data_IF_705422785880
#
_entry.id   IF_705422785880
#
_cell.length_a   1.000
_cell.length_b   1.000
_cell.length_c   1.000
_cell.angle_alpha   90.00
_cell.angle_beta   90.00
_cell.angle_gamma   90.00
#
_symmetry.space_group_name_H-M   'P 1'
#
loop_
_entity.id
_entity.type
_entity.pdbx_description
1 polymer ?
#
# COMPACT_ATOMS: atom_id res chain seq x y z
N UNK A 1 -21.19 -46.91 -3.01
CA UNK A 1 -20.40 -45.94 -3.45
C UNK A 1 -20.88 -44.20 -3.23
N UNK A 2 -20.99 -43.97 -1.78
CA UNK A 2 -21.19 -42.57 -1.52
C UNK A 2 -19.88 -41.61 -0.79
N UNK A 3 -18.95 -42.25 -0.17
CA UNK A 3 -17.93 -42.27 1.07
C UNK A 3 -16.59 -41.63 -0.10
N UNK A 4 -16.32 -42.03 -1.16
CA UNK A 4 -15.18 -41.97 -1.61
C UNK A 4 -15.80 -40.42 -2.90
N UNK A 5 -16.87 -39.46 -2.96
CA UNK A 5 -16.89 -38.57 -3.85
C UNK A 5 -16.91 -37.71 -2.07
N UNK A 6 -17.35 -37.31 -1.07
CA UNK A 6 -17.47 -36.57 -0.25
C UNK A 6 -15.77 -36.32 0.34
N UNK A 7 -14.91 -36.80 0.20
CA UNK A 7 -13.47 -36.84 0.65
C UNK A 7 -13.08 -35.85 -0.62
N UNK A 8 -13.49 -36.60 -1.39
CA UNK A 8 -12.73 -35.53 -2.80
C UNK A 8 -12.85 -34.15 -3.33
N UNK A 9 -13.91 -33.92 -2.35
CA UNK A 9 -15.00 -32.72 -2.42
C UNK A 9 -13.93 -31.74 -1.01
N UNK A 10 -14.02 -32.30 -0.10
CA UNK A 10 -13.84 -31.45 0.99
C UNK A 10 -12.01 -31.02 1.06
N UNK A 11 -11.31 -32.15 0.12
CA UNK A 11 -9.95 -31.80 -0.40
C UNK A 11 -9.67 -30.46 -1.45
N UNK A 12 -10.63 -30.19 -2.49
CA UNK A 12 -10.52 -29.18 -3.35
C UNK A 12 -10.87 -27.94 -2.26
N UNK A 13 -12.03 -28.05 -1.44
CA UNK A 13 -12.58 -26.77 -0.73
C UNK A 13 -11.32 -25.70 0.08
N UNK A 14 -10.26 -26.75 0.83
CA UNK A 14 -9.14 -26.74 1.65
C UNK A 14 -8.29 -26.12 0.40
N UNK A 15 -8.08 -26.32 -0.79
CA UNK A 15 -6.57 -25.85 -1.75
C UNK A 15 -7.13 -24.71 -2.30
N UNK A 16 -8.55 -23.99 -2.44
CA UNK A 16 -9.18 -23.15 -2.65
C UNK A 16 -9.58 -21.62 -1.63
N UNK A 17 -9.82 -22.31 -0.71
CA UNK A 17 -9.20 -21.34 0.28
C UNK A 17 -7.86 -20.94 0.74
N UNK A 18 -6.67 -22.04 0.74
CA UNK A 18 -5.48 -21.48 0.97
C UNK A 18 -4.71 -20.79 -0.49
N UNK A 19 -5.67 -20.72 -1.39
CA UNK A 19 -5.37 -20.34 -2.53
C UNK A 19 -5.72 -18.69 -2.43
N UNK A 20 -6.85 -18.43 -1.91
CA UNK A 20 -7.52 -17.19 -2.13
C UNK A 20 -7.04 -16.33 -0.95
N UNK A 21 -6.31 -17.23 0.15
CA UNK A 21 -6.30 -16.42 1.29
C UNK A 21 -4.59 -15.97 1.30
N UNK A 22 -3.96 -16.69 0.75
CA UNK A 22 -2.63 -15.80 0.17
C UNK A 22 -2.56 -14.82 -0.75
N UNK A 23 -3.05 -15.32 -2.01
CA UNK A 23 -3.63 -13.86 -2.87
C UNK A 23 -4.09 -12.92 -2.38
N UNK A 24 -5.08 -12.54 -1.19
CA UNK A 24 -5.66 -11.71 -0.58
C UNK A 24 -4.80 -11.07 -0.17
N UNK A 25 -3.78 -11.72 0.93
CA UNK A 25 -2.67 -11.37 1.78
C UNK A 25 -1.55 -10.61 1.00
N UNK A 26 -1.52 -11.13 -0.65
CA UNK A 26 0.27 -10.96 -1.35
C UNK A 26 -0.68 -9.50 -1.87
N UNK A 27 -1.89 -9.00 -2.25
CA UNK A 27 -2.70 -8.13 -3.05
C UNK A 27 -2.78 -7.38 -2.02
N UNK A 28 -3.05 -6.93 -0.64
CA UNK A 28 -3.23 -6.24 0.33
C UNK A 28 -1.83 -5.91 0.86
N UNK A 29 -0.77 -6.43 0.49
CA UNK A 29 0.44 -6.20 0.82
C UNK A 29 1.30 -5.50 -0.33
N UNK A 30 0.63 -5.60 -1.38
CA UNK A 30 1.23 -4.83 -2.81
C UNK A 30 0.81 -3.26 -2.68
N UNK A 31 -0.79 -3.44 -2.52
CA UNK A 31 -1.61 -2.54 -2.56
C UNK A 31 -1.00 -1.03 -1.21
N UNK A 32 -0.90 -2.03 -0.19
CA UNK A 32 0.01 -1.05 1.11
C UNK A 32 1.58 -0.44 0.65
N UNK A 33 2.48 -1.30 0.20
CA UNK A 33 3.59 -0.91 -0.58
C UNK A 33 3.56 0.18 -1.00
N UNK A 34 2.79 -0.14 -2.33
CA UNK A 34 2.24 0.57 -3.11
C UNK A 34 1.91 2.29 -2.88
N UNK A 35 0.97 2.05 -2.27
CA UNK A 35 0.37 3.56 -1.37
C UNK A 35 1.58 4.11 -0.51
N UNK A 36 2.17 3.51 0.31
CA UNK A 36 3.13 3.87 1.26
C UNK A 36 4.07 4.71 0.27
N UNK A 37 4.64 4.27 -0.74
CA UNK A 37 6.09 5.06 -1.62
C UNK A 37 5.43 5.98 -2.29
N UNK A 38 3.97 5.89 -2.85
CA UNK A 38 3.19 7.32 -3.23
C UNK A 38 2.99 8.21 -2.39
N UNK A 39 2.63 7.60 -1.32
CA UNK A 39 2.85 8.87 -0.03
C UNK A 39 3.50 9.50 0.37
N UNK A 40 5.11 8.88 0.35
CA UNK A 40 6.29 9.39 0.90
C UNK A 40 6.79 10.40 -0.40
N UNK A 41 6.85 9.65 -1.39
CA UNK A 41 6.89 10.75 -2.38
C UNK A 41 6.31 12.14 -3.18
N UNK A 42 4.97 12.00 -2.64
CA UNK A 42 4.29 12.47 -3.44
C UNK A 42 4.17 13.54 -2.28
N UNK A 43 4.19 13.28 -1.20
CA UNK A 43 4.02 14.31 0.05
C UNK A 43 5.72 15.29 0.03
N UNK A 44 6.44 14.52 -0.38
CA UNK A 44 7.40 15.37 -1.30
C UNK A 44 7.48 16.71 -2.05
N UNK A 45 6.79 15.99 -3.16
CA UNK A 45 6.30 17.13 -4.12
C UNK A 45 5.22 17.89 -3.81
N UNK A 46 4.16 17.93 -2.96
CA UNK A 46 3.31 18.24 -2.78
C UNK A 46 4.03 19.62 -1.70
N UNK A 47 4.83 19.30 -0.60
CA UNK A 47 5.82 20.21 -0.08
C UNK A 47 6.39 21.07 -0.74
N UNK A 48 7.33 20.78 -1.84
CA UNK A 48 7.95 21.60 -2.46
C UNK A 48 7.17 22.28 -3.50
N UNK A 49 6.06 22.35 -3.86
CA UNK A 49 5.34 22.97 -4.07
C UNK A 49 4.51 24.25 -3.55
N UNK A 50 5.15 24.09 -2.25
CA UNK A 50 4.60 25.15 -1.22
C UNK A 50 2.50 25.35 -0.69
N UNK A 51 2.39 23.69 -0.49
CA UNK A 51 0.88 23.18 -0.26
C UNK A 51 1.34 23.21 1.59
N UNK A 52 0.48 23.85 2.32
CA UNK A 52 0.65 23.58 3.60
C UNK A 52 -0.13 21.69 3.85
N UNK A 53 0.29 21.32 5.09
CA UNK A 53 0.11 19.96 5.56
C UNK A 53 -1.35 19.06 5.18
N UNK A 54 -2.57 20.08 5.44
CA UNK A 54 -3.26 19.69 4.98
C UNK A 54 -3.76 19.62 3.61
N UNK A 55 -3.29 20.79 3.04
CA UNK A 55 -3.35 20.65 1.30
C UNK A 55 -2.70 19.33 0.66
N UNK A 56 -1.59 19.00 1.41
CA UNK A 56 -0.72 18.20 0.85
C UNK A 56 -1.40 16.82 0.77
N UNK A 57 -2.06 16.37 1.43
CA UNK A 57 -3.09 15.16 1.75
C UNK A 57 -4.01 15.00 0.90
N UNK A 58 -4.99 15.83 1.21
CA UNK A 58 -6.24 16.24 0.08
C UNK A 58 -5.55 16.14 -1.46
N UNK A 59 -4.28 17.16 -1.85
CA UNK A 59 -3.54 16.90 -2.93
C UNK A 59 -3.71 15.26 -3.69
N UNK A 60 -2.75 14.76 -2.50
CA UNK A 60 -2.15 13.43 -3.35
C UNK A 60 -2.91 11.89 -3.21
N UNK A 61 -4.37 12.12 -1.70
CA UNK A 61 -4.93 11.31 -2.12
C UNK A 61 -6.44 11.33 -2.88
N UNK A 62 -6.70 12.74 -3.47
CA UNK A 62 -7.46 13.11 -4.16
C UNK A 62 -6.91 12.43 -5.89
N UNK A 63 -5.69 12.50 -6.19
CA UNK A 63 -4.98 12.29 -7.25
C UNK A 63 -4.90 10.75 -7.51
N UNK A 64 -4.66 9.72 -6.11
CA UNK A 64 -4.82 8.79 -5.82
C UNK A 64 -6.28 8.05 -6.35
N UNK A 65 -6.98 8.86 -5.74
CA UNK A 65 -8.34 8.11 -6.02
C UNK A 65 -8.96 8.33 -7.45
N UNK A 66 -8.67 9.25 -8.21
CA UNK A 66 -9.17 9.48 -9.88
C UNK A 66 -7.83 8.03 -10.10
N UNK A 67 -7.23 8.26 -10.07
CA UNK A 67 -6.00 7.84 -11.43
C UNK A 67 -5.98 5.96 -10.80
N UNK A 68 -5.94 5.71 -9.81
CA UNK A 68 -6.38 3.86 -9.47
C UNK A 68 -7.79 3.75 -9.52
N UNK A 69 -8.88 4.15 -8.85
CA UNK A 69 -9.98 3.93 -8.79
C UNK A 69 -10.16 2.65 -7.44
N UNK A 70 -9.49 2.51 -6.70
CA UNK A 70 -9.79 2.07 -5.59
C UNK A 70 -9.53 2.57 -4.62
N UNK A 71 -10.62 1.97 -4.29
CA UNK A 71 -11.34 2.48 -2.56
C UNK A 71 -9.78 2.07 -1.12
N UNK A 72 -9.99 1.05 -1.29
CA UNK A 72 -9.02 0.66 -0.13
C UNK A 72 -7.10 1.20 -0.44
N UNK A 73 -7.04 1.51 -1.58
CA UNK A 73 -5.69 2.59 -1.53
C UNK A 73 -5.89 4.07 -1.15
N UNK A 74 -7.00 4.52 -1.39
CA UNK A 74 -7.17 5.60 -1.15
C UNK A 74 -7.61 5.98 0.48
N UNK A 75 -8.29 4.95 0.83
CA UNK A 75 -8.34 4.65 2.44
C UNK A 75 -7.32 5.09 2.84
N UNK A 76 -6.29 3.85 2.40
CA UNK A 76 -4.82 3.54 2.48
C UNK A 76 -4.04 4.94 2.41
N UNK A 77 -3.92 6.10 1.70
CA UNK A 77 -3.26 6.95 1.36
C UNK A 77 -3.93 8.18 2.41
N UNK A 78 -5.15 8.23 3.21
CA UNK A 78 -5.72 8.78 3.66
C UNK A 78 -4.78 8.80 5.45
N UNK A 79 -4.71 7.56 5.87
CA UNK A 79 -4.45 6.75 6.69
C UNK A 79 -2.93 7.53 7.05
N UNK A 80 -1.58 6.62 5.54
CA UNK A 80 -0.60 6.68 5.85
C UNK A 80 -0.42 8.36 6.03
N UNK A 81 -1.20 9.20 5.05
CA UNK A 81 -0.86 10.56 5.04
C UNK A 81 -1.10 11.57 6.57
N UNK A 82 -1.83 11.08 7.30
CA UNK A 82 -2.12 11.39 8.44
C UNK A 82 -0.95 11.14 9.66
N UNK A 83 -0.62 9.80 9.15
CA UNK A 83 0.46 8.93 10.37
C UNK A 83 1.92 9.77 9.64
N UNK A 84 2.28 10.66 8.98
CA UNK A 84 3.23 10.80 8.23
C UNK A 84 3.31 13.00 8.71
N UNK A 85 1.63 13.31 8.43
CA UNK A 85 1.89 14.92 8.08
C UNK A 85 1.83 15.04 9.56
N UNK A 86 1.63 14.31 10.75
CA UNK A 86 1.33 14.85 12.04
C UNK A 86 2.32 13.77 12.88
N UNK A 87 2.92 13.14 12.56
CA UNK A 87 4.53 12.58 13.10
C UNK A 87 5.50 13.61 13.16
N UNK A 88 6.15 13.49 13.81
CA UNK A 88 7.92 14.34 14.58
C UNK A 88 8.92 13.36 13.86
N UNK A 89 8.06 12.81 12.68
CA UNK A 89 9.24 12.27 11.83
C UNK A 89 8.80 12.99 9.98
N UNK A 90 8.15 13.89 10.27
CA UNK A 90 7.36 14.36 8.79
C UNK A 90 8.54 14.81 8.32
N UNK A 91 9.51 16.00 8.56
CA UNK A 91 10.72 16.78 8.17
C UNK A 91 12.14 15.77 7.71
N UNK A 92 11.61 14.86 8.48
CA UNK A 92 12.79 13.74 8.00
C UNK A 92 12.42 12.58 7.45
N UNK A 93 10.89 12.58 7.17
CA UNK A 93 10.74 11.55 6.00
C UNK A 93 10.51 12.42 4.48
N UNK A 94 10.63 13.71 4.38
CA UNK A 94 10.71 14.84 3.48
C UNK A 94 11.83 14.36 3.01
N UNK A 95 12.94 14.25 3.91
CA UNK A 95 14.42 14.68 3.31
C UNK A 95 14.92 13.14 2.34
N UNK A 96 14.24 12.27 2.69
CA UNK A 96 14.48 10.89 2.50
C UNK A 96 14.64 10.80 0.66
N UNK A 97 15.65 9.98 0.28
CA UNK A 97 15.43 9.81 -1.11
C UNK A 97 14.56 8.41 -1.32
N UNK A 98 14.28 8.10 -2.70
CA UNK A 98 13.21 7.06 -3.25
C UNK A 98 13.60 5.71 -2.51
N UNK A 99 15.37 5.36 -2.13
CA UNK A 99 15.47 3.89 -2.06
C UNK A 99 15.42 3.70 -0.32
N UNK A 100 15.30 5.06 0.25
CA UNK A 100 15.38 4.92 1.81
C UNK A 100 13.56 4.99 1.93
N UNK A 101 13.08 5.49 1.23
CA UNK A 101 11.14 5.58 1.11
C UNK A 101 10.76 4.07 0.99
N UNK A 102 11.93 3.50 -0.02
CA UNK A 102 11.26 2.06 -0.43
C UNK A 102 11.41 0.75 0.58
N UNK A 103 12.59 1.35 1.58
CA UNK A 103 13.10 0.53 2.57
C UNK A 103 12.20 0.85 3.64
N UNK A 104 11.67 1.59 4.15
CA UNK A 104 10.74 2.12 4.95
C UNK A 104 9.28 1.63 4.65
N UNK A 105 9.17 1.30 3.42
CA UNK A 105 7.60 0.93 3.84
C UNK A 105 7.68 -0.52 3.26
N UNK A 106 8.83 -1.14 2.66
CA UNK A 106 9.35 -2.43 2.88
C UNK A 106 9.43 -3.25 4.30
N UNK A 107 9.99 -2.43 5.49
CA UNK A 107 9.51 -3.00 6.56
C UNK A 107 8.63 -2.86 6.95
N UNK A 108 7.84 -2.27 7.27
CA UNK A 108 6.45 -1.78 7.29
C UNK A 108 5.33 -3.22 6.86
N UNK A 109 5.71 -3.39 5.75
CA UNK A 109 4.57 -4.48 4.65
C UNK A 109 5.22 -5.84 4.51
N UNK A 110 6.10 -5.72 5.35
CA UNK A 110 6.93 -7.47 5.58
C UNK A 110 7.05 -8.72 5.04
N UNK A 111 7.12 -8.04 3.65
CA UNK A 111 8.02 -8.40 2.16
C UNK A 111 8.66 -7.47 1.32
N UNK A 112 9.90 -7.59 1.02
CA UNK A 112 10.38 -6.93 0.33
C UNK A 112 10.22 -7.39 -1.10
N UNK A 113 9.36 -8.32 -1.93
CA UNK A 113 9.24 -8.91 -3.02
C UNK A 113 7.81 -7.71 -3.43
N UNK A 114 7.38 -7.48 -2.37
CA UNK A 114 5.25 -6.79 -3.27
C UNK A 114 5.73 -5.22 -3.21
N UNK A 115 7.41 -4.73 -2.64
CA UNK A 115 7.50 -3.15 -3.19
C UNK A 115 8.57 -3.28 -4.48
N UNK A 116 8.78 -4.28 -4.97
CA UNK A 116 9.92 -4.09 -5.95
C UNK A 116 9.38 -3.74 -7.87
N UNK A 117 9.91 -2.87 -8.44
CA UNK A 117 9.01 -2.77 -9.58
C UNK A 117 8.22 -1.31 -10.03
N UNK A 118 7.73 -0.35 -8.89
CA UNK A 118 7.09 0.54 -9.34
C UNK A 118 7.98 1.89 -8.97
N UNK A 119 7.61 2.09 -10.57
CA UNK A 119 8.01 3.47 -11.32
C UNK A 119 6.71 4.50 -11.20
N UNK A 120 7.07 5.61 -9.86
CA UNK A 120 6.05 6.85 -10.39
C UNK A 120 6.57 8.23 -11.01
N UNK A 121 6.29 8.59 -11.99
CA UNK A 121 6.76 9.56 -13.15
C UNK A 121 7.43 10.71 -11.89
#
# INVERSE_FOLDING_TARGET
>A
MIGVVIMRTILLVVLVGIGLFVSVTAIDRTTRCKTCLYVIMGLKIARDSGYSKSQQKDYLCNILQNEWKDPEATRMCRKFSDEIIWSDKYDYILTRDRNEALESCQQESGDREYCYGFYFP
#
